data_IF_809583165460
#
_entry.id   IF_809583165460
#
_cell.length_a   1.000
_cell.length_b   1.000
_cell.length_c   1.000
_cell.angle_alpha   90.00
_cell.angle_beta   90.00
_cell.angle_gamma   90.00
#
_symmetry.space_group_name_H-M   'P 1'
#
loop_
_entity.id
_entity.type
_entity.pdbx_description
1 polymer ?
#
# COMPACT_ATOMS: atom_id res chain seq x y z
N UNK A 1 -30.35 14.82 5.30
CA UNK A 1 -29.87 13.48 5.29
C UNK A 1 -31.48 12.47 5.19
N UNK A 2 -30.96 11.35 4.12
CA UNK A 2 -32.16 10.59 4.23
C UNK A 2 -31.49 9.16 4.78
N UNK A 3 -32.56 8.37 5.09
CA UNK A 3 -32.65 6.89 5.74
C UNK A 3 -31.59 6.24 4.83
N UNK A 4 -30.99 6.33 3.63
CA UNK A 4 -30.30 5.80 2.85
C UNK A 4 -28.48 5.72 3.10
N UNK A 5 -28.56 7.32 3.56
CA UNK A 5 -26.92 7.60 4.05
C UNK A 5 -26.76 8.09 5.38
N UNK A 6 -27.96 7.74 6.32
CA UNK A 6 -27.62 7.12 7.59
C UNK A 6 -27.54 5.69 7.91
N UNK A 7 -28.12 5.21 6.76
CA UNK A 7 -27.70 3.14 6.86
C UNK A 7 -26.68 3.24 6.47
N UNK A 8 -26.09 3.91 5.62
CA UNK A 8 -24.84 3.54 4.63
C UNK A 8 -23.28 3.98 5.87
N UNK A 9 -24.01 5.04 6.64
CA UNK A 9 -23.04 5.60 8.12
C UNK A 9 -23.33 4.44 8.64
N UNK A 10 -23.88 3.82 9.27
CA UNK A 10 -23.88 2.54 10.15
C UNK A 10 -23.14 1.45 9.58
N UNK A 11 -23.73 1.45 8.33
CA UNK A 11 -22.51 -0.09 7.86
C UNK A 11 -20.91 0.39 7.78
N UNK A 12 -20.45 1.82 7.58
CA UNK A 12 -19.46 1.97 7.93
C UNK A 12 -18.59 2.11 9.20
N UNK A 13 -19.63 2.35 10.18
CA UNK A 13 -19.33 2.70 11.45
C UNK A 13 -19.27 1.05 12.26
N UNK A 14 -19.47 0.38 11.91
CA UNK A 14 -19.04 -1.34 12.41
C UNK A 14 -17.79 -1.42 11.44
N UNK A 15 -17.61 -0.87 10.48
CA UNK A 15 -16.11 -1.42 10.32
C UNK A 15 -14.90 -0.73 10.97
N UNK A 16 -15.40 0.19 12.00
CA UNK A 16 -14.27 1.06 12.57
C UNK A 16 -13.52 -0.49 13.14
N UNK A 17 -11.86 -0.22 12.84
CA UNK A 17 -11.04 -1.08 13.92
C UNK A 17 -10.94 -2.87 13.28
N UNK A 18 -11.74 -2.58 12.46
CA UNK A 18 -11.94 -3.91 11.34
C UNK A 18 -10.95 -4.13 10.48
N UNK A 19 -10.37 -5.80 9.72
CA UNK A 19 -9.44 -5.43 8.73
C UNK A 19 -10.20 -5.03 7.58
N UNK A 20 -9.83 -4.79 6.64
CA UNK A 20 -10.50 -4.53 5.05
C UNK A 20 -10.48 -5.35 4.38
N UNK A 21 -9.33 -6.22 4.27
CA UNK A 21 -9.02 -7.28 3.45
C UNK A 21 -9.23 -8.58 3.83
N UNK A 22 -9.83 -9.87 3.55
CA UNK A 22 -9.89 -10.68 3.48
C UNK A 22 -9.06 -12.06 4.53
N UNK A 23 -7.64 -11.82 3.91
CA UNK A 23 -7.05 -12.50 4.13
C UNK A 23 -5.51 -11.66 5.18
N UNK A 24 -5.72 -10.61 6.00
CA UNK A 24 -4.82 -10.18 6.53
C UNK A 24 -3.66 -9.11 5.50
N UNK A 25 -2.96 -8.64 6.38
CA UNK A 25 -2.22 -7.80 5.74
C UNK A 25 -1.53 -7.88 4.51
N UNK A 26 -1.54 -7.20 3.53
CA UNK A 26 -0.68 -6.91 2.19
C UNK A 26 0.36 -7.38 2.29
N UNK A 27 1.19 -7.67 1.30
CA UNK A 27 2.65 -8.28 1.58
C UNK A 27 3.34 -7.96 -0.01
N UNK A 28 4.22 -7.42 0.07
CA UNK A 28 5.01 -6.92 -1.15
C UNK A 28 5.38 -8.06 -1.63
N UNK A 29 5.37 -8.11 -2.87
CA UNK A 29 5.69 -9.71 -3.74
C UNK A 29 7.04 -9.69 -3.92
N UNK A 30 7.60 -8.60 -3.85
CA UNK A 30 9.66 -8.49 -4.09
C UNK A 30 9.97 -7.54 -3.06
N UNK A 31 11.13 -8.00 -2.37
CA UNK A 31 11.80 -7.12 -1.52
C UNK A 31 12.22 -5.73 -1.88
N UNK A 32 11.79 -4.59 -1.15
CA UNK A 32 12.30 -3.79 -1.36
C UNK A 32 13.73 -3.35 -1.27
N UNK A 33 14.01 -2.96 -2.67
CA UNK A 33 15.42 -3.09 -3.43
C UNK A 33 15.57 -1.29 -3.79
N UNK A 34 16.79 -1.20 -3.79
CA UNK A 34 17.74 -0.02 -3.96
C UNK A 34 17.40 0.12 -5.70
N UNK A 35 17.49 -0.41 -6.73
CA UNK A 35 17.32 -0.26 -8.04
C UNK A 35 16.14 0.72 -8.33
N UNK A 36 14.51 -0.17 -7.96
CA UNK A 36 13.86 0.25 -7.49
C UNK A 36 13.41 1.80 -6.76
N UNK A 37 14.06 2.08 -6.13
CA UNK A 37 14.05 3.42 -5.23
C UNK A 37 14.76 4.37 -6.00
N UNK A 38 16.01 4.18 -6.89
CA UNK A 38 16.21 5.08 -7.82
C UNK A 38 15.71 5.13 -8.62
N UNK A 39 14.86 4.53 -9.47
CA UNK A 39 13.96 4.87 -10.67
C UNK A 39 13.20 5.93 -9.85
N UNK A 40 12.60 5.62 -8.93
CA UNK A 40 11.71 6.62 -8.51
C UNK A 40 12.11 7.98 -7.92
N UNK A 41 13.18 7.96 -7.50
CA UNK A 41 13.53 9.04 -7.44
C UNK A 41 13.87 10.33 -8.06
N UNK A 42 14.39 9.61 -8.92
CA UNK A 42 15.53 9.98 -10.44
C UNK A 42 14.08 10.51 -11.23
N UNK A 43 12.46 9.99 -11.41
CA UNK A 43 11.67 10.40 -11.73
C UNK A 43 11.03 11.44 -11.30
N UNK A 44 11.22 11.57 -10.07
CA UNK A 44 10.68 12.93 -9.10
C UNK A 44 11.42 13.79 -9.26
N UNK A 45 12.92 13.60 -9.31
CA UNK A 45 14.44 14.33 -8.67
C UNK A 45 14.15 14.70 -7.49
N UNK A 46 13.89 13.90 -6.44
CA UNK A 46 13.81 13.27 -5.21
C UNK A 46 15.28 13.13 -4.98
N UNK A 47 16.15 14.75 -4.17
CA UNK A 47 17.77 14.43 -3.88
C UNK A 47 18.06 14.20 -2.66
N UNK A 48 16.79 13.53 -1.88
CA UNK A 48 16.95 13.85 -0.45
C UNK A 48 18.11 12.29 -0.14
N UNK A 49 18.90 12.69 0.39
CA UNK A 49 20.41 11.85 0.28
C UNK A 49 20.29 10.14 1.26
N UNK A 50 19.24 10.40 1.92
CA UNK A 50 18.60 9.74 3.07
C UNK A 50 18.52 8.01 2.10
N UNK A 51 17.50 7.82 0.84
CA UNK A 51 17.44 7.34 -0.19
C UNK A 51 18.58 6.53 -1.00
N UNK A 52 19.58 7.61 -0.84
CA UNK A 52 20.64 6.94 -1.63
C UNK A 52 22.52 7.00 -1.34
N UNK A 53 22.33 7.98 -0.16
CA UNK A 53 23.81 7.85 0.04
C UNK A 53 23.79 7.13 1.56
N UNK A 54 24.40 5.48 1.46
CA UNK A 54 24.84 4.74 2.63
C UNK A 54 25.69 5.21 3.78
N UNK A 55 26.36 6.29 3.57
CA UNK A 55 27.12 7.01 4.94
C UNK A 55 26.26 7.77 5.74
N UNK A 56 25.00 8.27 5.19
CA UNK A 56 24.84 9.23 5.85
C UNK A 56 23.47 8.39 6.07
N UNK A 57 22.96 7.98 5.09
CA UNK A 57 21.43 6.97 5.63
C UNK A 57 21.88 5.86 7.22
N UNK A 58 23.16 5.64 7.31
CA UNK A 58 23.34 4.62 8.31
C UNK A 58 23.45 5.85 9.55
N UNK A 59 24.13 6.76 10.07
CA UNK A 59 23.88 7.88 10.77
C UNK A 59 22.42 8.57 11.61
N UNK A 60 21.18 7.81 10.47
CA UNK A 60 19.87 8.65 10.76
C UNK A 60 19.69 7.12 11.55
N UNK A 61 18.08 7.58 12.24
CA UNK A 61 17.44 6.88 13.06
C UNK A 61 17.31 5.38 12.47
N UNK A 62 17.19 4.93 11.05
CA UNK A 62 16.82 4.24 10.51
C UNK A 62 17.98 3.26 10.31
N UNK A 63 19.34 3.23 10.51
CA UNK A 63 20.52 3.08 10.54
C UNK A 63 20.61 2.44 9.35
N UNK A 64 20.35 2.76 8.20
CA UNK A 64 20.68 2.34 6.69
C UNK A 64 19.64 3.13 5.61
N UNK A 65 19.77 2.95 4.36
CA UNK A 65 19.07 3.16 3.40
C UNK A 65 17.23 2.92 3.75
N UNK A 66 16.45 3.49 3.55
CA UNK A 66 15.43 3.23 3.12
C UNK A 66 14.48 4.27 1.61
N UNK A 67 13.16 3.60 1.57
CA UNK A 67 12.71 4.00 0.43
C UNK A 67 11.88 5.14 1.22
N UNK A 68 11.86 6.13 0.37
CA UNK A 68 10.42 6.74 0.22
C UNK A 68 9.37 6.68 0.71
N UNK A 69 8.31 6.90 1.70
CA UNK A 69 7.12 6.28 1.98
C UNK A 69 5.63 6.48 0.83
N UNK A 70 5.99 7.49 -0.01
CA UNK A 70 5.28 7.50 -1.19
C UNK A 70 5.18 6.01 -2.46
N UNK A 71 6.30 5.50 -1.98
CA UNK A 71 6.76 3.84 -3.11
C UNK A 71 5.73 3.25 -2.01
N UNK A 72 5.07 3.32 -0.97
CA UNK A 72 4.32 1.98 -0.34
C UNK A 72 3.44 1.72 -1.48
N UNK A 73 2.50 2.37 -2.21
CA UNK A 73 2.10 1.35 -3.38
C UNK A 73 2.54 0.83 -4.00
N UNK A 74 3.39 1.14 -4.33
CA UNK A 74 4.25 0.74 -5.62
C UNK A 74 4.36 -0.89 -5.20
N UNK A 75 5.22 -0.54 -3.86
CA UNK A 75 5.85 -2.17 -3.14
C UNK A 75 4.08 -3.09 -3.14
N UNK A 76 3.45 -2.68 -3.00
CA UNK A 76 2.29 -3.70 -2.50
C UNK A 76 0.85 -3.73 -3.52
N UNK A 77 1.48 -3.42 -4.82
CA UNK A 77 1.24 -3.59 -5.89
C UNK A 77 1.19 -4.70 -6.87
N UNK A 78 0.15 -5.67 -6.84
CA UNK A 78 0.22 -6.57 -7.38
C UNK A 78 0.40 -6.98 -8.86
N UNK A 79 0.97 -7.95 -8.94
CA UNK A 79 1.48 -8.42 -10.74
C UNK A 79 0.22 -8.63 -11.73
N UNK A 80 0.19 -7.73 -12.34
CA UNK A 80 -1.32 -7.68 -13.12
C UNK A 80 -1.07 -8.81 -14.18
N UNK A 81 -2.19 -9.18 -14.55
CA UNK A 81 -2.21 -10.52 -16.12
C UNK A 81 -1.32 -11.90 -15.73
N UNK A 82 -1.69 -11.90 -14.25
CA UNK A 82 -1.01 -13.74 -13.79
C UNK A 82 -1.82 -14.04 -13.38
N UNK A 83 -2.28 -15.28 -13.45
CA UNK A 83 -3.11 -16.10 -13.10
C UNK A 83 -2.69 -16.61 -11.15
N UNK A 84 -2.40 -16.86 -10.39
CA UNK A 84 -2.52 -16.71 -8.88
C UNK A 84 -1.80 -15.37 -7.78
N UNK A 85 -2.70 -14.66 -8.73
CA UNK A 85 -1.23 -13.15 -8.37
C UNK A 85 -1.64 -13.20 -6.72
N UNK A 86 -2.57 -13.17 -5.87
CA UNK A 86 -3.38 -13.64 -4.70
C UNK A 86 -1.59 -13.93 -3.85
N UNK A 87 -1.27 -15.46 -4.45
CA UNK A 87 -0.46 -15.86 -4.02
C UNK A 87 1.08 -15.83 -4.13
N UNK A 88 1.20 -14.66 -5.00
CA UNK A 88 2.51 -14.12 -5.24
C UNK A 88 2.63 -12.94 -4.08
N UNK A 89 1.59 -12.74 -3.46
CA UNK A 89 2.13 -11.40 -2.52
C UNK A 89 1.57 -10.10 -3.22
N UNK A 90 1.22 -8.93 -2.45
CA UNK A 90 1.02 -7.65 -3.07
C UNK A 90 -0.61 -7.26 -2.73
N UNK A 91 -1.35 -6.01 -2.69
CA UNK A 91 -2.81 -6.08 -2.37
C UNK A 91 -3.34 -5.54 -3.57
N UNK A 92 -3.66 -6.87 -4.46
CA UNK A 92 -4.72 -7.22 -5.41
C UNK A 92 -5.67 -7.94 -4.60
N UNK A 93 -5.61 -8.37 -3.55
CA UNK A 93 -6.26 -8.86 -3.06
C UNK A 93 -7.36 -8.38 -2.50
N UNK A 94 -8.13 -9.64 -2.53
CA UNK A 94 -9.95 -8.63 -2.18
C UNK A 94 -10.59 -8.31 -0.81
N UNK A 95 -10.93 -6.76 -1.46
CA UNK A 95 -11.53 -6.32 -0.28
C UNK A 95 -13.23 -6.95 -0.11
N UNK A 96 -13.35 -7.14 1.26
CA UNK A 96 -14.48 -7.91 1.61
C UNK A 96 -15.94 -7.84 0.43
N UNK A 97 -16.57 -8.51 -0.24
CA UNK A 97 -17.38 -7.99 -0.87
C UNK A 97 -18.57 -6.66 -0.10
N UNK A 98 -19.09 -7.25 1.33
CA UNK A 98 -19.88 -6.60 2.34
C UNK A 98 -19.15 -5.62 2.83
N UNK A 99 -18.16 -5.11 2.40
CA UNK A 99 -17.14 -3.91 2.79
C UNK A 99 -17.93 -2.75 1.95
N UNK A 100 -18.77 -2.04 2.73
CA UNK A 100 -19.41 -0.37 2.35
C UNK A 100 -18.21 0.52 1.81
N UNK A 101 -17.21 0.23 1.72
CA UNK A 101 -16.23 1.04 1.28
C UNK A 101 -16.17 0.55 -0.16
N UNK A 102 -16.14 -0.68 -0.44
CA UNK A 102 -16.05 -1.43 -1.88
C UNK A 102 -17.24 -0.72 -2.99
N UNK A 103 -18.31 -0.74 -2.20
CA UNK A 103 -19.21 0.00 -2.49
C UNK A 103 -19.40 1.65 -3.31
N UNK A 104 -18.45 2.13 -2.41
CA UNK A 104 -18.25 3.52 -2.94
C UNK A 104 -16.75 3.62 -3.83
N UNK A 105 -16.13 2.77 -3.88
CA UNK A 105 -14.67 2.46 -4.64
C UNK A 105 -15.00 1.63 -5.90
N UNK A 106 -15.95 1.02 -5.94
CA UNK A 106 -16.41 0.73 -7.34
C UNK A 106 -17.61 1.08 -8.03
N UNK A 107 -17.46 2.32 -7.65
CA UNK A 107 -18.82 2.96 -8.18
C UNK A 107 -18.42 3.53 -9.44
#
# INVERSE_FOLDING_TARGET
>A
MDEESDALRSRLEDWIGKPLGASGPAVSPDEVNLPMIRHWVDALDDRNPIYLDFGLAAKTRHGGIVAPPAMLQSWTMGRPRIEGIAARGGAADEIHRDNPISVLAGA
#
